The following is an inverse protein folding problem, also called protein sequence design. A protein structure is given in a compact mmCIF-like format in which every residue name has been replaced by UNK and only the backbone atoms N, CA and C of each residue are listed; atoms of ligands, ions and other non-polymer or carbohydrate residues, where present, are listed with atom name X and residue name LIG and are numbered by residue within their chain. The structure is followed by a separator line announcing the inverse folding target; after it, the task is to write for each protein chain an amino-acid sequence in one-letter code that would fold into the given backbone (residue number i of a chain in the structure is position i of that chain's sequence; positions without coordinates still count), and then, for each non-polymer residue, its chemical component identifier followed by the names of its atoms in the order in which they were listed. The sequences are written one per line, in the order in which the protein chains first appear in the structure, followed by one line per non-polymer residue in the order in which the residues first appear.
data_IF_142291129563
#
_entry.id   IF_142291129563
#
_cell.length_a   1.000
_cell.length_b   1.000
_cell.length_c   1.000
_cell.angle_alpha   90.00
_cell.angle_beta   90.00
_cell.angle_gamma   90.00
#
_symmetry.space_group_name_H-M   'P 1'
#
loop_
_entity.id
_entity.type
_entity.pdbx_description
1 polymer ?
#
# COMPACT_ATOMS: atom_id res chain seq x y z
N UNK A 1 -15.33 -2.61 10.03
CA UNK A 1 -14.13 -3.25 8.87
C UNK A 1 -13.16 -3.10 9.41
N UNK A 2 -12.56 -3.92 8.91
CA UNK A 2 -10.73 -4.46 9.01
C UNK A 2 -10.34 -3.79 7.66
N UNK A 3 -9.37 -3.09 7.64
CA UNK A 3 -8.93 -2.31 6.26
C UNK A 3 -7.30 -2.35 6.65
N UNK A 4 -6.83 -2.95 5.82
CA UNK A 4 -5.46 -2.90 5.54
C UNK A 4 -4.82 -1.84 4.30
N UNK A 5 -4.06 -1.04 4.43
CA UNK A 5 -3.64 -0.42 3.26
C UNK A 5 -2.28 -0.77 2.86
N UNK A 6 -2.25 -0.89 1.42
CA UNK A 6 -0.42 -0.72 1.02
C UNK A 6 -0.13 0.03 0.06
N UNK A 7 0.48 1.18 0.28
CA UNK A 7 1.09 1.94 -0.15
C UNK A 7 2.01 2.70 0.05
N UNK A 8 1.98 4.23 -0.27
CA UNK A 8 2.90 4.99 0.01
C UNK A 8 2.00 5.75 1.35
N UNK A 9 3.31 6.78 2.09
CA UNK A 9 2.61 6.82 3.87
C UNK A 9 3.56 7.34 4.13
N UNK A 10 3.76 8.17 5.00
CA UNK A 10 4.45 8.51 5.97
C UNK A 10 5.52 7.69 6.30
N UNK A 11 6.95 7.80 6.12
CA UNK A 11 7.76 9.05 6.23
C UNK A 11 8.16 9.12 4.56
N UNK A 12 7.25 8.77 3.72
CA UNK A 12 7.57 9.21 2.54
C UNK A 12 6.83 10.52 1.97
N UNK A 13 7.56 11.32 0.77
CA UNK A 13 6.84 12.48 0.29
C UNK A 13 5.73 12.51 -0.70
N UNK A 14 5.14 13.39 -1.08
CA UNK A 14 4.22 13.44 -2.01
C UNK A 14 2.80 13.39 -2.16
N UNK A 15 1.91 13.69 -3.29
CA UNK A 15 0.65 13.52 -3.20
C UNK A 15 0.13 11.99 -3.27
N UNK A 16 0.80 11.11 -3.50
CA UNK A 16 0.22 9.53 -3.12
C UNK A 16 -0.26 9.24 -1.34
N UNK A 17 1.39 10.01 -0.79
CA UNK A 17 1.20 9.55 0.71
C UNK A 17 0.04 10.47 1.22
N UNK A 18 0.11 11.39 0.52
CA UNK A 18 -1.38 12.51 1.54
C UNK A 18 -2.57 11.70 1.07
N UNK A 19 -2.77 11.43 0.00
CA UNK A 19 -4.13 10.48 -0.91
C UNK A 19 -3.81 9.18 0.02
N UNK A 20 -3.46 8.78 0.24
CA UNK A 20 -3.22 7.08 1.10
C UNK A 20 -3.64 7.57 2.85
N UNK A 21 -3.43 8.76 3.22
CA UNK A 21 -3.60 8.66 4.25
C UNK A 21 -5.04 9.41 4.45
N UNK A 22 -5.49 10.44 4.13
CA UNK A 22 -6.48 11.36 4.13
C UNK A 22 -7.77 10.11 3.54
N UNK A 23 -7.74 9.06 3.03
CA UNK A 23 -8.50 8.05 2.28
C UNK A 23 -8.49 6.90 3.60
N UNK A 24 -7.43 6.53 4.71
CA UNK A 24 -7.66 6.16 6.08
C UNK A 24 -8.39 6.96 6.95
N UNK A 25 -8.27 7.94 7.05
CA UNK A 25 -9.10 8.75 7.73
C UNK A 25 -10.75 8.81 7.40
N UNK A 26 -10.61 8.87 6.03
CA UNK A 26 -11.91 8.65 6.31
C UNK A 26 -12.64 7.53 6.10
N UNK A 27 -12.08 6.45 6.23
CA UNK A 27 -12.20 5.03 6.25
C UNK A 27 -12.47 5.06 8.38
N UNK A 28 -11.87 5.56 8.92
CA UNK A 28 -11.30 5.88 10.29
C UNK A 28 -13.12 6.24 10.92
N UNK A 29 -13.16 7.43 10.57
CA UNK A 29 -14.10 8.36 10.71
C UNK A 29 -15.79 7.58 10.61
N UNK A 30 -15.91 6.57 9.40
CA UNK A 30 -16.97 5.53 9.81
C UNK A 30 -17.16 4.24 10.81
N UNK A 31 -16.06 4.47 11.39
CA UNK A 31 -15.70 3.41 12.34
C UNK A 31 -15.15 2.14 12.21
N UNK A 32 -14.34 2.43 10.64
CA UNK A 32 -13.50 1.10 10.68
C UNK A 32 -12.13 0.90 11.02
N UNK A 33 -11.63 -0.07 11.28
CA UNK A 33 -10.11 -0.06 11.80
C UNK A 33 -9.03 -0.20 10.60
N UNK A 34 -7.97 0.71 10.41
CA UNK A 34 -7.41 0.84 9.62
C UNK A 34 -6.01 0.40 9.81
N UNK A 35 -5.14 -0.13 9.03
CA UNK A 35 -4.09 0.08 9.27
C UNK A 35 -3.16 -0.18 8.26
N UNK A 36 -2.28 1.62 7.78
CA UNK A 36 -1.47 1.32 6.78
C UNK A 36 0.10 0.77 6.48
N UNK A 37 0.27 -0.08 5.64
CA UNK A 37 1.84 -0.93 5.17
C UNK A 37 2.31 -0.22 4.46
N UNK A 38 3.13 0.93 4.47
CA UNK A 38 4.23 1.49 4.16
C UNK A 38 5.62 0.76 3.69
N UNK A 39 6.26 1.63 3.13
CA UNK A 39 7.69 0.97 2.65
C UNK A 39 8.51 1.24 3.24
N UNK A 40 9.35 0.10 3.64
CA UNK A 40 10.95 0.14 3.92
C UNK A 40 11.80 0.52 3.02
N UNK A 41 11.83 0.59 1.58
CA UNK A 41 12.29 0.64 0.66
C UNK A 41 11.37 0.96 -0.64
N UNK A 42 11.15 2.14 -0.70
CA UNK A 42 9.90 2.48 -2.17
C UNK A 42 10.64 2.05 -3.52
N UNK A 43 11.30 2.57 -3.82
CA UNK A 43 12.46 2.73 -4.91
C UNK A 43 14.15 2.42 -4.42
N UNK A 44 14.75 1.79 -5.71
CA UNK A 44 16.27 1.69 -5.22
C UNK A 44 16.77 2.80 -5.60
N UNK A 45 17.97 3.12 -4.68
CA UNK A 45 18.31 4.71 -4.90
C UNK A 45 19.01 5.11 -6.51
N UNK A 46 19.30 3.66 -7.10
CA UNK A 46 20.12 4.27 -8.37
C UNK A 46 18.66 4.92 -8.93
N UNK A 47 17.25 4.96 -8.74
CA UNK A 47 16.53 5.59 -9.66
C UNK A 47 15.85 6.77 -9.25
N UNK A 48 16.92 7.42 -7.70
CA UNK A 48 16.56 8.37 -7.34
C UNK A 48 17.76 9.40 -6.67
N UNK A 49 18.78 9.00 -7.21
CA UNK A 49 20.23 9.13 -6.87
C UNK A 49 20.44 11.48 -6.03
N UNK A 50 20.81 11.00 -4.87
CA UNK A 50 20.72 12.27 -4.76
C UNK A 50 19.44 12.86 -3.89
N UNK A 51 18.11 12.21 -4.13
CA UNK A 51 17.14 12.69 -3.21
C UNK A 51 16.55 11.98 -2.19
N UNK A 52 16.18 12.64 -1.23
CA UNK A 52 15.39 12.05 -0.18
C UNK A 52 13.65 11.66 -0.61
N UNK A 53 13.80 10.29 -0.63
CA UNK A 53 12.33 10.18 -0.48
C UNK A 53 11.34 10.20 0.57
N UNK A 54 11.69 10.36 1.75
CA UNK A 54 10.86 10.63 3.09
C UNK A 54 11.52 12.18 3.52
N UNK A 55 10.54 12.26 4.55
CA UNK A 55 10.53 13.49 5.53
C UNK A 55 11.26 12.75 7.02
N UNK A 56 11.53 14.16 7.25
CA UNK A 56 12.29 14.26 9.09
C UNK A 56 11.00 14.53 9.93
N UNK A 57 9.56 14.70 9.47
CA UNK A 57 8.80 15.08 10.34
C UNK A 57 8.11 14.00 11.14
N UNK A 58 7.17 13.80 12.38
CA UNK A 58 6.87 12.22 13.37
C UNK A 58 5.61 12.12 12.49
N UNK A 59 5.56 10.94 12.42
CA UNK A 59 4.36 10.44 11.91
C UNK A 59 3.27 10.68 12.55
N UNK A 60 2.02 10.67 11.60
CA UNK A 60 0.64 11.38 12.21
C UNK A 60 -0.02 10.82 13.72
N UNK A 61 0.29 11.27 14.59
CA UNK A 61 -0.57 9.87 15.67
C UNK A 61 -2.09 9.86 15.62
N UNK A 62 -2.58 10.09 14.65
CA UNK A 62 -4.00 9.76 14.46
C UNK A 62 -4.13 8.18 13.68
N UNK A 63 -2.75 7.73 12.63
CA UNK A 63 -2.90 7.05 11.86
C UNK A 63 -2.03 5.76 12.34
N UNK A 64 -2.31 4.28 12.17
CA UNK A 64 -1.23 3.31 12.24
C UNK A 64 -0.58 2.80 10.88
N UNK A 65 1.04 3.49 11.01
CA UNK A 65 1.27 3.63 9.85
C UNK A 65 2.74 2.18 10.49
N UNK A 66 2.97 1.44 9.34
CA UNK A 66 4.03 0.59 9.77
C UNK A 66 4.93 0.20 8.26
N UNK A 67 6.45 0.59 8.55
CA UNK A 67 6.63 0.79 7.35
C UNK A 67 7.25 -0.88 7.38
N UNK A 68 6.57 -1.48 6.38
CA UNK A 68 7.69 -3.17 6.38
C UNK A 68 7.79 -3.77 4.73
N UNK A 69 7.24 -3.03 3.99
CA UNK A 69 7.22 -3.27 2.45
C UNK A 69 8.43 -2.69 1.65
N UNK A 70 9.26 -3.77 1.68
CA UNK A 70 10.70 -3.68 0.69
C UNK A 70 10.33 -4.38 -0.48
N UNK A 71 10.31 -3.05 -1.76
CA UNK A 71 10.19 -3.69 -2.69
C UNK A 71 11.33 -4.06 -4.23
N UNK A 72 12.34 -4.80 -2.89
CA UNK A 72 13.26 -5.16 -3.69
C UNK A 72 13.59 -6.58 -3.17
N UNK A 73 13.11 -7.35 -2.05
CA UNK A 73 12.88 -8.42 -1.46
C UNK A 73 11.71 -9.06 -1.76
N UNK A 74 11.83 -10.13 -2.44
CA UNK A 74 10.99 -11.47 -2.45
C UNK A 74 10.11 -11.70 -1.39
N UNK A 75 11.47 -12.08 -0.59
CA UNK A 75 11.10 -12.91 0.79
C UNK A 75 10.00 -12.09 1.97
N UNK A 76 10.25 -10.72 1.78
CA UNK A 76 10.13 -9.71 2.47
C UNK A 76 8.47 -9.52 1.90
N UNK A 77 7.51 -9.55 0.35
CA UNK A 77 6.50 -9.87 -0.27
C UNK A 77 6.07 -11.10 0.61
N UNK A 78 6.36 -12.26 0.56
CA UNK A 78 5.66 -13.10 1.24
C UNK A 78 6.02 -12.95 2.59
N UNK A 79 6.55 -12.62 3.45
CA UNK A 79 6.22 -12.16 4.59
C UNK A 79 5.11 -11.06 4.84
N UNK A 80 5.15 -10.40 4.53
CA UNK A 80 3.89 -9.32 4.18
C UNK A 80 2.58 -10.16 4.03
N UNK A 81 2.78 -10.41 2.84
CA UNK A 81 1.16 -11.12 2.34
C UNK A 81 0.45 -12.25 3.39
N UNK A 82 1.76 -12.37 4.22
CA UNK A 82 1.08 -13.86 5.49
C UNK A 82 0.59 -13.15 6.34
N UNK A 83 1.64 -12.28 6.72
CA UNK A 83 0.75 -10.98 7.79
C UNK A 83 -0.20 -10.62 7.57
N UNK A 84 -0.46 -10.17 6.22
CA UNK A 84 -1.86 -9.30 6.11
C UNK A 84 -2.63 -10.92 6.39
N UNK A 85 -2.24 -12.24 6.07
CA UNK A 85 -3.46 -13.02 5.92
C UNK A 85 -3.82 -13.30 7.19
N UNK A 86 -3.07 -13.14 8.15
CA UNK A 86 -3.05 -13.86 9.49
C UNK A 86 -4.18 -12.67 10.30
N UNK A 87 -4.17 -11.41 9.87
CA UNK A 87 -4.69 -10.44 10.40
C UNK A 87 -5.96 -10.23 9.76
N UNK A 88 -6.20 -11.14 8.83
CA UNK A 88 -7.67 -11.38 8.34
C UNK A 88 -8.68 -10.09 7.99
N UNK A 89 -7.79 -8.72 7.37
CA UNK A 89 -9.13 -7.49 7.04
C UNK A 89 -9.73 -8.36 6.38
N UNK A 90 -10.70 -7.28 6.18
CA UNK A 90 -12.23 -7.56 5.45
C UNK A 90 -11.55 -7.25 3.71
N UNK A 91 -10.70 -6.25 3.79
CA UNK A 91 -10.06 -5.96 2.49
C UNK A 91 -8.89 -5.09 2.33
N UNK A 92 -7.52 -5.55 1.32
CA UNK A 92 -6.70 -5.18 1.26
C UNK A 92 -6.78 -3.60 0.46
N UNK A 93 -6.75 -2.50 0.41
CA UNK A 93 -6.67 -1.45 -0.40
C UNK A 93 -4.88 -0.90 -0.99
N UNK A 94 -4.76 -1.50 -2.15
CA UNK A 94 -3.28 -1.41 -2.95
C UNK A 94 -3.23 -0.29 -3.71
N UNK A 95 -2.72 0.81 -3.84
CA UNK A 95 -2.10 2.08 -4.23
C UNK A 95 -1.30 1.63 -5.27
N UNK A 96 -1.80 1.27 -6.65
CA UNK A 96 -0.61 0.90 -7.92
C UNK A 96 -0.30 1.96 -8.90
N UNK A 97 0.94 2.43 -9.19
CA UNK A 97 0.97 3.53 -9.89
C UNK A 97 1.63 3.67 -10.80
N UNK A 98 2.59 2.25 -10.86
CA UNK A 98 3.89 1.83 -11.76
C UNK A 98 4.09 0.71 -11.71
N UNK A 99 4.60 -0.01 -13.08
CA UNK A 99 4.83 -1.20 -13.18
C UNK A 99 6.05 -1.72 -12.46
N UNK A 100 6.70 -1.45 -11.68
CA UNK A 100 7.79 -1.73 -11.14
C UNK A 100 7.48 -2.35 -9.77
N UNK A 101 5.60 -1.86 -9.32
CA UNK A 101 5.29 -2.62 -7.88
C UNK A 101 5.08 -3.61 -8.13
N UNK A 102 4.44 -4.05 -9.97
CA UNK A 102 3.61 -5.09 -9.64
C UNK A 102 3.98 -6.35 -8.99
N UNK A 103 4.74 -7.04 -9.27
CA UNK A 103 5.47 -8.52 -8.39
C UNK A 103 5.45 -8.30 -7.21
N UNK A 104 5.67 -6.71 -6.84
CA UNK A 104 5.79 -6.99 -5.06
C UNK A 104 3.85 -6.91 -4.85
N UNK A 105 3.27 -6.36 -4.98
CA UNK A 105 1.93 -6.12 -5.03
C UNK A 105 1.00 -7.16 -5.41
N UNK A 106 1.88 -8.05 -6.56
CA UNK A 106 0.86 -9.19 -7.00
C UNK A 106 1.52 -10.29 -6.08
N UNK A 107 2.37 -10.39 -5.07
CA UNK A 107 3.02 -11.25 -4.44
C UNK A 107 2.10 -11.37 -3.12
N UNK A 108 1.87 -9.86 -2.49
CA UNK A 108 1.23 -9.78 -1.11
C UNK A 108 0.28 -9.93 -1.70
N UNK A 109 -0.43 -9.44 -2.70
CA UNK A 109 -2.02 -9.97 -2.45
C UNK A 109 -2.36 -11.33 -2.86
N UNK A 110 -1.52 -12.51 -3.59
CA UNK A 110 -1.50 -13.40 -3.58
C UNK A 110 -1.42 -14.21 -2.43
N UNK A 111 -0.57 -13.65 -1.47
CA UNK A 111 -0.40 -14.04 -0.05
C UNK A 111 -1.65 -14.08 1.15
N UNK A 112 -2.08 -12.41 0.93
CA UNK A 112 -3.41 -12.35 1.82
C UNK A 112 -4.50 -13.05 1.54
N UNK A 113 -4.23 -12.98 0.48
CA UNK A 113 -5.67 -14.17 0.26
C UNK A 113 -6.21 -15.47 0.32
N UNK A 114 -4.94 -16.00 0.99
CA UNK A 114 -4.95 -17.56 1.26
C UNK A 114 -5.87 -17.55 2.28
N UNK A 115 -6.04 -16.80 3.06
CA UNK A 115 -7.03 -16.97 4.42
C UNK A 115 -8.71 -17.13 3.72
N UNK A 116 -8.71 -16.97 2.71
CA UNK A 116 -9.81 -17.38 2.08
C UNK A 116 -10.98 -16.13 2.00
N UNK A 117 -10.81 -15.18 2.86
CA UNK A 117 -12.04 -14.16 3.60
C UNK A 117 -11.74 -12.91 2.67
N UNK A 118 -10.22 -12.11 2.93
CA UNK A 118 -10.07 -11.38 3.11
C UNK A 118 -9.94 -10.62 1.00
N UNK A 119 -10.07 -9.61 0.71
CA UNK A 119 -10.37 -9.12 -0.75
C UNK A 119 -9.41 -8.25 -1.15
N UNK A 120 -8.97 -7.98 -2.01
CA UNK A 120 -8.13 -7.39 -2.41
C UNK A 120 -8.47 -6.32 -3.55
N UNK A 121 -8.39 -4.89 -2.95
CA UNK A 121 -9.00 -3.58 -4.08
C UNK A 121 -7.59 -3.63 -4.51
N UNK A 122 -7.09 -2.99 -5.76
CA UNK A 122 -6.45 -1.73 -6.41
C UNK A 122 -6.55 -0.55 -6.51
N UNK A 123 -5.81 0.45 -6.48
CA UNK A 123 -6.73 1.49 -6.78
C UNK A 123 -5.37 1.91 -7.83
N UNK A 124 -5.55 2.29 -9.28
CA UNK A 124 -4.27 2.20 -10.27
C UNK A 124 -4.38 3.56 -10.94
N UNK A 125 -3.26 4.02 -10.83
CA UNK A 125 -2.99 5.22 -11.48
C UNK A 125 -2.24 5.35 -12.40
N UNK A 126 -2.42 6.18 -13.85
CA UNK A 126 -1.57 6.34 -14.75
C UNK A 126 -1.34 4.71 -15.60
N UNK A 127 -2.87 4.41 -15.78
CA UNK A 127 -2.62 3.24 -16.95
C UNK A 127 -2.34 3.35 -17.91
N UNK A 128 -2.65 4.88 -18.85
CA UNK A 128 -2.62 5.16 -19.64
C UNK A 128 -1.74 6.90 -19.10
N UNK A 129 -0.71 7.02 -19.68
CA UNK A 129 0.06 7.92 -19.83
C UNK A 129 -0.49 9.47 -19.92
N UNK A 130 -1.39 9.32 -20.80
CA UNK A 130 -2.38 10.43 -21.60
C UNK A 130 -3.40 10.69 -21.75
N UNK A 131 -4.12 9.47 -20.83
CA UNK A 131 -5.63 9.41 -20.92
C UNK A 131 -6.02 9.64 -19.31
N UNK A 132 -7.10 9.54 -19.39
CA UNK A 132 -8.27 9.46 -17.98
C UNK A 132 -7.59 8.60 -17.38
N UNK A 133 -7.81 8.45 -15.89
CA UNK A 133 -7.27 7.44 -14.98
C UNK A 133 -8.58 6.34 -14.94
N UNK A 134 -8.16 5.24 -14.30
CA UNK A 134 -8.65 4.11 -13.78
C UNK A 134 -8.42 3.97 -12.61
N UNK A 135 -8.85 4.21 -11.72
CA UNK A 135 -9.18 4.53 -10.05
C UNK A 135 -9.36 3.33 -9.31
N UNK A 136 -9.90 2.73 -10.07
CA UNK A 136 -10.54 1.15 -8.91
C UNK A 136 -10.19 0.11 -9.90
N UNK A 137 -9.92 -0.97 -9.28
CA UNK A 137 -10.20 -2.34 -10.15
C UNK A 137 -9.97 -3.55 -8.90
N UNK A 138 -11.16 -3.83 -9.19
CA UNK A 138 -11.78 -4.93 -7.85
C UNK A 138 -11.28 -6.01 -8.67
N UNK A 139 -10.71 -7.02 -8.12
CA UNK A 139 -10.25 -8.28 -7.80
C UNK A 139 -10.69 -9.11 -6.64
N UNK A 140 -11.86 -10.29 -7.11
CA UNK A 140 -11.72 -11.78 -6.50
C UNK A 140 -11.41 -12.76 -6.98
N UNK A 141 -11.15 -13.82 -5.74
CA UNK A 141 -10.90 -14.89 -6.77
C UNK A 141 -11.58 -16.10 -6.06
#
# INVERSE_FOLDING_TARGET
MKISIVGPAHPYRGGLAVIMQSMARVFQRRGDEVKIKTFTLQYPRIFFPGRNQTVQTPPPPDLYIVRCVNTMNPFNWIAVGRWIAREKPDFVLMKYWTPFMAPCFGTIARFAKKNGTTRILCQIDNVEPHERHMTCLLYTS
#
